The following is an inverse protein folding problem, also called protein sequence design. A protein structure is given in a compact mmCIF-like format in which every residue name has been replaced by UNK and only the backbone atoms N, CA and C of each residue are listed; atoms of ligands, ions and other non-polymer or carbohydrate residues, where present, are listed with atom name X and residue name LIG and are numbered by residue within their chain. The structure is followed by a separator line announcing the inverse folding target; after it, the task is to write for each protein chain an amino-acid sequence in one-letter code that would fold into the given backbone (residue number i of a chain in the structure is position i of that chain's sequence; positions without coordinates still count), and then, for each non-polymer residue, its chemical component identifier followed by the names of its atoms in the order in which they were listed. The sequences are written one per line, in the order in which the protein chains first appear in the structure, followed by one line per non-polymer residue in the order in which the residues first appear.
data_IF_464312037715
#
_entry.id   IF_464312037715
#
_cell.length_a   1.000
_cell.length_b   1.000
_cell.length_c   1.000
_cell.angle_alpha   90.00
_cell.angle_beta   90.00
_cell.angle_gamma   90.00
#
_symmetry.space_group_name_H-M   'P 1'
#
loop_
_entity.id
_entity.type
_entity.pdbx_description
1 polymer ?
#
# COMPACT_ATOMS: atom_id res chain seq x y z
N UNK A 1 -10.03 -17.18 32.01
CA UNK A 1 -10.87 -15.92 31.15
C UNK A 1 -10.28 -16.03 30.11
N UNK A 2 -10.57 -16.61 29.13
CA UNK A 2 -10.16 -17.42 28.04
C UNK A 2 -10.15 -16.14 26.46
N UNK A 3 -9.16 -16.69 25.75
CA UNK A 3 -8.82 -15.36 24.80
C UNK A 3 -10.06 -15.24 23.68
N UNK A 4 -10.29 -13.79 23.78
CA UNK A 4 -11.09 -13.01 23.10
C UNK A 4 -11.44 -12.42 21.95
N UNK A 5 -9.67 -12.80 21.42
CA UNK A 5 -9.17 -12.72 20.54
C UNK A 5 -9.47 -13.15 18.96
N UNK A 6 -10.23 -14.16 19.06
CA UNK A 6 -10.60 -15.06 18.02
C UNK A 6 -11.62 -14.62 17.16
N UNK A 7 -12.54 -13.55 17.95
CA UNK A 7 -13.46 -12.58 16.92
C UNK A 7 -13.49 -11.49 16.99
N UNK A 8 -12.04 -10.28 16.87
CA UNK A 8 -11.19 -8.92 16.68
C UNK A 8 -10.94 -9.13 15.48
N UNK A 9 -11.06 -7.80 14.75
CA UNK A 9 -10.24 -7.65 13.36
C UNK A 9 -8.98 -8.03 13.79
N UNK A 10 -8.13 -8.52 12.66
CA UNK A 10 -7.25 -8.98 12.21
C UNK A 10 -6.64 -7.48 11.62
N UNK A 11 -6.91 -6.28 11.91
CA UNK A 11 -6.21 -5.09 10.90
C UNK A 11 -4.57 -4.75 11.66
N UNK A 12 -3.90 -4.49 10.31
CA UNK A 12 -2.08 -4.60 10.65
C UNK A 12 -1.59 -3.32 11.03
N UNK A 13 -2.20 -2.74 10.77
CA UNK A 13 -1.74 -1.11 11.01
C UNK A 13 -2.28 -0.35 12.96
N UNK A 14 -3.56 -0.80 12.68
CA UNK A 14 -3.80 -0.28 14.11
C UNK A 14 -4.93 -1.76 14.71
N UNK A 15 -4.78 -1.61 15.73
CA UNK A 15 -5.46 -2.58 16.82
C UNK A 15 -6.82 -1.99 16.60
N UNK A 16 -7.70 -2.85 16.18
CA UNK A 16 -9.17 -3.00 16.11
C UNK A 16 -10.23 -3.89 17.00
N UNK A 17 -11.31 -2.78 17.77
CA UNK A 17 -11.79 -3.72 18.78
C UNK A 17 -13.27 -4.29 17.88
N UNK A 18 -13.56 -4.25 16.75
CA UNK A 18 -14.64 -4.59 16.16
C UNK A 18 -15.01 -6.36 15.48
N UNK A 19 -15.27 -6.33 16.11
CA UNK A 19 -15.87 -8.21 15.35
C UNK A 19 -15.40 -8.19 13.92
N UNK A 20 -14.99 -9.54 14.29
CA UNK A 20 -14.51 -10.12 12.33
C UNK A 20 -16.05 -9.73 11.76
N UNK A 21 -16.48 -9.42 10.46
CA UNK A 21 -17.63 -9.62 9.39
C UNK A 21 -17.89 -11.15 8.91
N UNK A 22 -19.25 -11.27 8.79
CA UNK A 22 -19.59 -12.75 8.45
C UNK A 22 -19.91 -13.19 7.18
N UNK A 23 -18.84 -13.87 6.33
CA UNK A 23 -19.13 -14.16 5.38
C UNK A 23 -20.48 -14.67 4.91
N UNK A 24 -21.10 -14.54 3.24
CA UNK A 24 -22.38 -15.62 3.37
C UNK A 24 -22.22 -16.85 3.34
N UNK A 25 -21.20 -17.60 3.53
CA UNK A 25 -20.68 -18.91 4.01
C UNK A 25 -21.05 -19.15 5.90
N UNK A 26 -21.18 -18.24 6.26
CA UNK A 26 -20.80 -18.21 7.81
C UNK A 26 -19.58 -18.24 8.19
N UNK A 27 -18.49 -18.28 7.58
CA UNK A 27 -17.39 -17.96 8.42
C UNK A 27 -16.68 -16.66 8.18
N UNK A 28 -15.89 -16.21 9.47
CA UNK A 28 -15.67 -14.98 9.63
C UNK A 28 -14.35 -14.49 8.75
N UNK A 29 -14.76 -13.54 8.27
CA UNK A 29 -13.08 -12.69 7.75
C UNK A 29 -12.05 -12.25 8.69
N UNK A 30 -10.99 -11.90 8.02
CA UNK A 30 -10.41 -11.73 8.82
C UNK A 30 -10.32 -10.09 9.45
N UNK A 31 -10.99 -9.29 8.70
CA UNK A 31 -11.39 -7.66 8.70
C UNK A 31 -12.79 -7.76 9.22
N UNK A 32 -13.12 -6.37 9.88
CA UNK A 32 -14.09 -6.06 10.27
C UNK A 32 -15.30 -5.62 9.15
N UNK A 33 -16.41 -5.52 8.85
CA UNK A 33 -17.45 -4.60 8.08
C UNK A 33 -16.52 -3.36 7.50
N UNK A 34 -16.28 -2.37 8.46
CA UNK A 34 -15.36 -1.07 8.72
C UNK A 34 -14.34 -1.48 7.66
N UNK A 35 -13.48 -2.09 7.96
CA UNK A 35 -12.23 -2.37 7.38
C UNK A 35 -11.89 -2.97 6.22
N UNK A 36 -13.23 -4.06 5.87
CA UNK A 36 -13.57 -4.47 4.52
C UNK A 36 -14.47 -3.78 3.64
N UNK A 37 -14.75 -2.69 3.62
CA UNK A 37 -15.46 -1.92 3.12
C UNK A 37 -13.74 -0.57 2.23
N UNK A 38 -13.11 -0.58 3.44
CA UNK A 38 -12.01 0.36 3.14
C UNK A 38 -11.73 0.14 2.30
N UNK A 39 -10.97 -1.73 3.14
CA UNK A 39 -9.64 -2.58 1.66
C UNK A 39 -10.42 -2.26 0.03
N UNK A 40 -11.55 -2.26 0.00
CA UNK A 40 -11.93 -2.48 -1.60
C UNK A 40 -12.29 -1.45 -1.55
N UNK A 41 -12.41 -0.23 -1.31
CA UNK A 41 -12.07 0.98 -1.92
C UNK A 41 -10.62 1.35 -2.14
N UNK A 42 -9.91 1.05 -1.51
CA UNK A 42 -8.58 1.31 -1.85
C UNK A 42 -8.14 0.43 -3.11
N UNK A 43 -8.91 -0.96 -2.69
CA UNK A 43 -8.42 -1.55 -4.20
C UNK A 43 -8.54 -0.98 -5.65
N UNK A 44 -10.28 -0.59 -5.22
CA UNK A 44 -10.75 -0.07 -6.84
C UNK A 44 -10.00 1.39 -6.82
N UNK A 45 -9.07 1.91 -5.91
CA UNK A 45 -8.75 3.36 -6.31
C UNK A 45 -6.93 3.10 -7.11
N UNK A 46 -6.58 1.51 -6.20
CA UNK A 46 -5.39 0.97 -7.15
C UNK A 46 -5.11 0.72 -8.55
N UNK A 47 -6.44 0.14 -8.96
CA UNK A 47 -6.65 -0.60 -9.93
C UNK A 47 -7.29 0.54 -11.09
N UNK A 48 -7.63 1.84 -10.67
CA UNK A 48 -7.93 2.81 -11.27
C UNK A 48 -6.60 3.69 -11.80
N UNK A 49 -6.06 3.94 -10.46
CA UNK A 49 -4.30 4.20 -11.06
C UNK A 49 -3.75 3.75 -11.87
N UNK A 50 -3.39 2.36 -11.41
CA UNK A 50 -3.35 1.08 -12.50
C UNK A 50 -3.85 1.30 -14.14
N UNK A 51 -4.82 1.45 -14.61
CA UNK A 51 -5.69 1.74 -15.48
C UNK A 51 -5.65 2.96 -16.42
N UNK A 52 -5.34 3.97 -15.02
CA UNK A 52 -4.78 4.98 -15.63
C UNK A 52 -3.03 5.22 -16.21
N UNK A 53 -2.64 4.70 -15.59
CA UNK A 53 -1.09 4.46 -16.04
C UNK A 53 -0.82 3.79 -17.33
N UNK A 54 -1.80 2.53 -17.42
CA UNK A 54 -2.08 1.62 -18.44
C UNK A 54 -2.55 1.92 -19.79
N UNK A 55 -2.50 3.24 -19.74
CA UNK A 55 -3.35 3.52 -21.15
C UNK A 55 -1.92 4.21 -21.73
N UNK A 56 -0.83 3.65 -21.69
CA UNK A 56 0.29 3.26 -22.62
C UNK A 56 0.31 2.31 -23.36
N UNK A 57 -0.05 2.77 -24.96
CA UNK A 57 -0.30 1.06 -25.20
C UNK A 57 0.58 0.17 -25.42
N UNK A 58 0.29 -0.92 -24.89
CA UNK A 58 0.97 -2.14 -24.36
C UNK A 58 1.56 -2.56 -25.41
N UNK A 59 2.93 -2.11 -25.64
CA UNK A 59 3.86 -2.77 -27.04
C UNK A 59 4.70 -3.76 -26.48
N UNK A 60 4.00 -5.27 -26.55
CA UNK A 60 4.80 -6.09 -26.51
C UNK A 60 6.02 -6.60 -25.00
N UNK A 61 5.19 -7.35 -24.39
CA UNK A 61 6.32 -7.60 -22.90
C UNK A 61 7.00 -9.00 -23.56
N UNK A 62 7.76 -8.10 -24.33
CA UNK A 62 9.34 -9.03 -24.38
C UNK A 62 9.90 -8.11 -24.61
N UNK A 63 11.03 -7.99 -23.27
CA UNK A 63 12.36 -7.83 -22.98
C UNK A 63 12.64 -6.59 -22.66
N UNK A 64 12.33 -6.12 -22.14
CA UNK A 64 13.61 -4.88 -21.16
C UNK A 64 13.34 -4.72 -19.74
N UNK A 65 14.26 -4.99 -19.01
CA UNK A 65 13.91 -4.67 -17.59
C UNK A 65 14.60 -3.34 -17.77
N UNK A 66 14.53 -2.51 -16.57
CA UNK A 66 15.17 -0.78 -16.39
C UNK A 66 14.56 0.00 -17.37
N UNK A 67 14.23 1.18 -17.25
CA UNK A 67 14.61 2.41 -15.61
C UNK A 67 12.92 2.53 -14.84
N UNK A 68 13.10 2.25 -13.79
CA UNK A 68 12.41 2.75 -12.86
C UNK A 68 13.01 4.68 -12.92
N UNK A 69 12.35 5.42 -12.98
CA UNK A 69 11.51 6.63 -12.61
C UNK A 69 10.87 7.62 -13.30
N UNK A 70 9.37 8.23 -13.66
CA UNK A 70 8.86 9.56 -14.34
C UNK A 70 9.08 10.97 -12.90
N UNK A 71 9.75 11.86 -13.15
CA UNK A 71 9.95 12.46 -12.08
C UNK A 71 9.21 14.12 -12.36
N UNK A 72 7.69 13.37 -13.08
CA UNK A 72 6.80 14.87 -13.23
C UNK A 72 5.13 13.87 -13.53
N UNK A 73 5.35 12.98 -12.45
CA UNK A 73 3.65 12.94 -12.26
C UNK A 73 3.01 14.16 -10.70
N UNK A 74 3.54 15.26 -11.77
CA UNK A 74 2.37 16.41 -11.44
C UNK A 74 0.79 16.66 -12.02
N UNK A 75 0.36 16.36 -10.90
CA UNK A 75 -1.61 16.31 -11.02
C UNK A 75 -1.87 15.98 -9.53
N UNK A 76 -2.15 16.96 -8.57
CA UNK A 76 -2.90 17.62 -8.07
C UNK A 76 -4.30 16.27 -7.83
N UNK A 77 -4.07 15.71 -7.22
CA UNK A 77 -5.35 15.24 -6.31
C UNK A 77 -5.04 13.56 -5.75
N UNK A 78 -4.30 14.19 -4.71
CA UNK A 78 -4.53 13.44 -2.71
C UNK A 78 -5.11 14.08 -2.54
N UNK A 79 -6.21 13.85 -2.08
CA UNK A 79 -7.49 14.11 -1.01
C UNK A 79 -6.98 13.09 0.47
N UNK A 80 -5.78 13.59 0.84
CA UNK A 80 -5.18 13.10 2.43
C UNK A 80 -6.05 12.96 3.33
N UNK A 81 -6.89 11.57 3.73
CA UNK A 81 -7.62 11.32 4.87
C UNK A 81 -6.72 12.30 6.46
N UNK A 82 -6.66 13.29 6.61
CA UNK A 82 -5.68 14.19 7.22
C UNK A 82 -7.07 13.33 8.92
N UNK A 83 -6.42 13.07 9.49
CA UNK A 83 -7.26 12.52 10.65
C UNK A 83 -6.24 12.41 12.20
N UNK A 84 -5.37 13.19 12.55
CA UNK A 84 -4.35 13.15 13.39
C UNK A 84 -2.60 13.07 13.12
N UNK A 85 -2.76 14.64 13.22
CA UNK A 85 -1.04 15.09 13.38
C UNK A 85 -0.57 14.68 14.87
N UNK A 86 0.86 13.75 14.69
CA UNK A 86 1.91 14.66 15.93
C UNK A 86 3.05 13.58 15.61
N UNK A 87 4.13 14.50 15.56
CA UNK A 87 5.43 14.10 16.07
C UNK A 87 6.29 13.62 14.68
N UNK A 88 6.76 15.10 14.14
CA UNK A 88 8.56 15.55 14.33
C UNK A 88 9.55 14.44 13.67
N UNK A 89 10.20 14.92 12.90
CA UNK A 89 11.81 14.52 12.41
C UNK A 89 11.93 12.94 11.87
N UNK A 90 11.93 12.89 10.64
CA UNK A 90 12.61 12.02 10.32
C UNK A 90 13.07 13.03 8.69
N UNK A 91 14.43 13.36 8.59
CA UNK A 91 15.11 13.39 7.65
C UNK A 91 15.80 12.52 6.79
N UNK A 92 15.61 11.69 6.07
CA UNK A 92 16.32 10.65 5.82
C UNK A 92 17.52 11.35 5.02
N UNK A 93 19.04 11.40 5.99
CA UNK A 93 20.30 11.20 5.43
C UNK A 93 20.67 10.22 4.49
N UNK A 94 20.63 10.58 3.26
CA UNK A 94 21.55 9.91 2.21
C UNK A 94 22.95 9.56 2.14
N UNK A 95 23.21 8.45 2.68
CA UNK A 95 25.28 8.63 2.60
C UNK A 95 25.21 7.97 1.14
N UNK A 96 25.14 8.67 0.39
CA UNK A 96 25.64 8.11 -1.08
C UNK A 96 27.52 7.68 -1.06
N UNK A 97 27.72 6.67 -1.04
CA UNK A 97 29.38 5.98 -1.19
C UNK A 97 29.39 5.42 -2.83
N UNK A 98 30.01 5.84 -3.54
CA UNK A 98 30.53 5.63 -4.64
C UNK A 98 30.94 4.46 -4.36
N UNK A 99 30.98 3.45 -5.70
CA UNK A 99 31.50 2.11 -5.56
C UNK A 99 32.71 2.07 -5.63
N UNK A 100 33.97 1.26 -4.74
CA UNK A 100 35.14 1.07 -5.06
C UNK A 100 35.56 0.06 -6.84
N UNK A 101 36.47 1.16 -7.45
CA UNK A 101 36.68 0.53 -9.23
C UNK A 101 38.08 -0.43 -8.36
N UNK A 102 38.35 -1.54 -8.93
CA UNK A 102 39.17 -2.61 -8.49
C UNK A 102 39.88 -2.52 -9.47
N UNK A 103 41.43 -2.61 -10.09
CA UNK A 103 41.92 -2.27 -11.06
C UNK A 103 41.69 -4.19 -11.77
N UNK A 104 41.46 -4.20 -12.86
CA UNK A 104 41.06 -5.52 -13.53
C UNK A 104 42.45 -6.00 -14.28
N UNK A 105 43.02 -7.58 -13.63
CA UNK A 105 43.87 -7.71 -14.36
C UNK A 105 44.90 -8.13 -15.91
#
# INVERSE_FOLDING_TARGET
MEATSSHLCLYRNKVCLLPRAIKKNGQLHSLCEFHRVKANLNQRRLEKKKKSTSRLPETNRSGCKELWVDPVASSEDDDYDDENADDTQNADHVIWAEPIKLPVP
#
